data_IF_001474672299
#
_entry.id   IF_001474672299
#
_cell.length_a   1.000
_cell.length_b   1.000
_cell.length_c   1.000
_cell.angle_alpha   90.00
_cell.angle_beta   90.00
_cell.angle_gamma   90.00
#
_symmetry.space_group_name_H-M   'P 1'
#
loop_
_entity.id
_entity.type
_entity.pdbx_description
1 polymer ?
#
# COMPACT_ATOMS: atom_id res chain seq x y z
N UNK A 1 -35.00 6.07 20.09
CA UNK A 1 -34.81 5.07 18.61
C UNK A 1 -33.60 5.52 18.16
N UNK A 2 -33.43 7.15 18.90
CA UNK A 2 -32.05 8.20 17.88
C UNK A 2 -30.65 7.41 17.84
N UNK A 3 -30.45 6.73 19.08
CA UNK A 3 -29.01 6.53 19.65
C UNK A 3 -28.30 5.94 18.61
N UNK A 4 -28.94 4.50 18.39
CA UNK A 4 -28.53 3.79 16.88
C UNK A 4 -28.00 4.11 15.80
N UNK A 5 -28.81 5.61 15.19
CA UNK A 5 -28.13 6.18 14.34
C UNK A 5 -26.78 6.52 14.26
N UNK A 6 -26.26 6.97 15.65
CA UNK A 6 -24.96 7.79 15.75
C UNK A 6 -24.08 6.60 16.36
N UNK A 7 -24.30 5.70 16.71
CA UNK A 7 -23.07 4.00 15.98
C UNK A 7 -22.88 3.81 15.02
N UNK A 8 -24.20 3.61 14.23
CA UNK A 8 -23.85 3.22 12.69
C UNK A 8 -23.02 4.27 11.78
N UNK A 9 -23.09 5.97 11.87
CA UNK A 9 -22.54 6.81 11.16
C UNK A 9 -20.88 6.33 11.62
N UNK A 10 -20.74 6.34 12.95
CA UNK A 10 -19.33 6.19 13.88
C UNK A 10 -18.45 5.01 13.26
N UNK A 11 -19.24 3.82 12.92
CA UNK A 11 -18.49 2.50 11.79
C UNK A 11 -18.39 2.50 10.94
N UNK A 12 -18.75 3.57 10.01
CA UNK A 12 -18.62 3.86 8.77
C UNK A 12 -17.04 5.02 8.89
N UNK A 13 -17.07 5.59 9.71
CA UNK A 13 -15.96 6.20 9.93
C UNK A 13 -14.84 4.95 9.83
N UNK A 14 -14.67 4.23 11.00
CA UNK A 14 -13.89 3.35 11.18
C UNK A 14 -13.33 2.41 10.35
N UNK A 15 -14.07 2.26 9.26
CA UNK A 15 -13.63 1.51 8.07
C UNK A 15 -12.51 2.39 7.02
N UNK A 16 -12.53 3.91 7.07
CA UNK A 16 -11.50 4.29 6.43
C UNK A 16 -10.41 4.38 6.92
N UNK A 17 -9.85 2.97 7.65
CA UNK A 17 -8.29 2.99 7.89
C UNK A 17 -7.58 3.17 6.76
N UNK A 18 -6.31 3.50 6.36
CA UNK A 18 -5.56 3.31 5.59
C UNK A 18 -4.98 1.79 5.73
N UNK A 19 -5.44 0.65 4.32
CA UNK A 19 -4.91 -0.70 4.85
C UNK A 19 -3.39 -0.40 4.71
N UNK A 20 -2.65 -1.39 5.08
CA UNK A 20 -1.34 -1.01 4.71
C UNK A 20 -0.71 -2.48 4.28
N UNK A 21 -0.46 -2.50 2.97
CA UNK A 21 0.07 -3.42 2.20
C UNK A 21 1.30 -3.76 2.12
N UNK A 22 2.01 -5.12 1.91
CA UNK A 22 3.46 -5.65 1.95
C UNK A 22 3.77 -5.14 0.78
N UNK A 23 5.36 -5.32 0.56
CA UNK A 23 5.41 -5.11 -0.80
C UNK A 23 5.33 -6.41 -1.98
N UNK A 24 5.49 -7.72 -1.07
CA UNK A 24 5.32 -8.71 -2.04
C UNK A 24 3.62 -8.71 -2.63
N UNK A 25 2.77 -7.76 -1.77
CA UNK A 25 1.27 -7.67 -2.47
C UNK A 25 1.80 -6.05 -2.99
N UNK A 26 2.35 -5.72 -3.23
CA UNK A 26 2.44 -4.88 -4.19
C UNK A 26 2.93 -5.35 -5.63
N UNK A 27 3.92 -6.27 -5.69
CA UNK A 27 4.45 -6.94 -6.46
C UNK A 27 3.35 -7.55 -7.72
N UNK A 28 2.29 -8.30 -6.71
CA UNK A 28 1.31 -9.21 -7.51
C UNK A 28 0.03 -8.08 -8.06
N UNK A 29 0.07 -6.98 -7.57
CA UNK A 29 -1.10 -5.76 -8.12
C UNK A 29 -0.59 -4.86 -8.63
N UNK A 30 -0.36 -4.78 -9.94
CA UNK A 30 -0.27 -3.79 -10.98
C UNK A 30 -0.43 -2.37 -10.63
N UNK A 31 -1.88 -2.44 -10.89
CA UNK A 31 -2.66 -1.21 -11.08
C UNK A 31 -2.42 -0.26 -9.36
N UNK A 32 -2.93 -1.00 -8.38
CA UNK A 32 -2.16 -0.38 -7.12
C UNK A 32 -1.09 0.09 -6.87
N UNK A 33 -0.11 -0.84 -7.09
CA UNK A 33 1.33 -0.35 -6.98
C UNK A 33 1.47 1.35 -7.98
N UNK A 34 1.35 1.14 -9.27
CA UNK A 34 1.44 2.28 -10.40
C UNK A 34 0.56 3.41 -9.34
N UNK A 35 -0.35 3.02 -9.12
CA UNK A 35 -1.37 4.21 -8.54
C UNK A 35 -0.51 4.62 -7.29
N UNK A 36 -0.46 4.08 -6.32
CA UNK A 36 0.28 4.35 -5.14
C UNK A 36 1.85 5.02 -5.40
N UNK A 37 2.68 3.93 -5.84
CA UNK A 37 3.68 4.76 -6.42
C UNK A 37 3.50 6.27 -7.01
N UNK A 38 3.00 6.59 -8.05
CA UNK A 38 2.39 8.08 -7.98
C UNK A 38 1.98 9.07 -7.48
N UNK A 39 0.98 8.54 -6.24
CA UNK A 39 0.40 9.39 -4.99
C UNK A 39 1.51 9.91 -4.35
N UNK A 40 2.50 9.16 -3.93
CA UNK A 40 3.65 8.86 -3.14
C UNK A 40 5.13 9.60 -4.15
N UNK A 41 5.01 9.98 -4.91
CA UNK A 41 5.77 11.15 -5.91
C UNK A 41 5.75 12.28 -5.61
N UNK A 42 4.34 12.79 -5.29
CA UNK A 42 3.90 13.67 -5.05
C UNK A 42 4.20 14.74 -3.66
N UNK A 43 4.02 13.73 -2.50
CA UNK A 43 4.91 13.71 -1.19
C UNK A 43 6.14 12.59 -0.83
N UNK A 44 7.31 12.73 -1.23
CA UNK A 44 8.22 12.45 -0.80
C UNK A 44 8.36 11.97 0.78
N UNK A 45 7.62 12.50 1.53
CA UNK A 45 7.64 12.75 2.97
C UNK A 45 7.11 11.34 3.60
N UNK A 46 6.47 10.81 2.80
CA UNK A 46 5.86 9.28 2.45
C UNK A 46 7.11 8.33 2.80
N UNK A 47 7.61 8.48 1.98
CA UNK A 47 8.14 7.60 1.37
C UNK A 47 9.78 7.25 2.93
N UNK A 48 9.54 8.43 3.73
CA UNK A 48 10.26 8.46 4.99
C UNK A 48 10.08 7.38 6.28
N UNK A 49 8.57 7.04 5.94
CA UNK A 49 7.73 6.33 6.96
C UNK A 49 7.98 5.16 6.68
N UNK A 50 8.94 4.16 7.67
CA UNK A 50 9.31 2.87 7.57
C UNK A 50 8.44 2.15 7.67
N UNK A 51 8.24 0.62 6.78
CA UNK A 51 6.71 -0.22 6.41
C UNK A 51 5.71 0.76 6.04
N UNK A 52 5.93 1.97 5.22
CA UNK A 52 4.51 2.59 4.98
C UNK A 52 4.18 2.12 3.88
N UNK A 53 3.00 2.14 3.02
CA UNK A 53 2.51 1.56 1.29
C UNK A 53 3.74 2.40 0.78
N UNK A 54 3.72 3.93 1.14
CA UNK A 54 4.81 4.04 0.13
C UNK A 54 5.84 3.43 -0.34
N UNK A 55 6.72 3.16 0.95
CA UNK A 55 7.38 2.58 0.61
C UNK A 55 8.14 1.37 0.22
N UNK A 56 6.82 0.06 0.72
CA UNK A 56 6.50 -1.26 -0.13
C UNK A 56 6.23 -0.89 -1.64
N UNK A 57 5.16 0.18 -1.98
CA UNK A 57 5.18 0.20 -3.15
C UNK A 57 6.60 0.71 -4.20
N UNK A 58 7.10 1.50 -3.62
CA UNK A 58 8.47 2.20 -4.34
C UNK A 58 9.17 1.13 -4.51
N UNK A 59 9.65 0.15 -3.52
CA UNK A 59 10.42 -0.64 -3.52
C UNK A 59 9.95 -1.99 -4.22
N UNK A 60 8.50 -2.30 -4.39
CA UNK A 60 8.14 -3.51 -5.49
C UNK A 60 8.28 -2.81 -6.60
N UNK A 61 8.38 -1.87 -7.03
CA UNK A 61 8.12 -0.85 -8.22
C UNK A 61 9.40 -0.86 -8.59
N UNK A 62 10.76 -0.56 -8.09
CA UNK A 62 12.16 -0.66 -8.05
C UNK A 62 12.25 -2.31 -8.31
N UNK A 63 12.13 -3.23 -7.70
CA UNK A 63 12.39 -4.21 -7.57
C UNK A 63 11.81 -5.31 -9.36
N UNK A 64 10.07 -5.07 -9.24
CA UNK A 64 10.11 -5.32 -10.66
C UNK A 64 10.91 -4.31 -12.18
N UNK A 65 11.12 -3.44 -11.59
CA UNK A 65 11.83 -2.75 -12.78
C UNK A 65 12.95 -3.49 -13.43
N UNK A 66 13.85 -3.31 -12.28
CA UNK A 66 15.11 -4.15 -12.09
C UNK A 66 15.25 -5.66 -12.30
N UNK A 67 14.01 -6.51 -11.86
CA UNK A 67 14.28 -8.18 -12.05
C UNK A 67 13.22 -8.58 -12.72
N UNK A 68 12.27 -7.73 -12.98
CA UNK A 68 10.81 -8.48 -13.25
C UNK A 68 10.00 -9.24 -12.28
N UNK A 69 8.62 -9.59 -12.80
CA UNK A 69 8.11 -10.08 -11.98
C UNK A 69 8.28 -10.75 -11.10
N UNK A 70 8.33 -11.68 -11.76
CA UNK A 70 8.61 -13.10 -11.09
C UNK A 70 9.75 -12.97 -9.51
N UNK A 71 10.79 -12.85 -10.43
CA UNK A 71 12.12 -12.38 -9.73
C UNK A 71 11.90 -11.91 -8.24
N UNK A 72 11.50 -10.61 -9.10
CA UNK A 72 10.92 -9.59 -7.42
C UNK A 72 9.95 -10.57 -6.80
N UNK A 73 8.98 -10.88 -6.97
CA UNK A 73 8.11 -11.64 -6.09
C UNK A 73 9.39 -12.44 -5.40
N UNK A 74 10.05 -13.64 -5.95
CA UNK A 74 10.50 -14.56 -5.11
C UNK A 74 11.43 -14.08 -4.30
N UNK A 75 12.44 -12.77 -4.33
CA UNK A 75 12.80 -11.67 -3.41
C UNK A 75 12.29 -11.56 -2.72
N UNK A 76 10.73 -10.89 -2.97
CA UNK A 76 10.08 -10.58 -1.38
C UNK A 76 9.79 -11.52 -0.86
N UNK A 77 9.42 -12.48 -1.10
CA UNK A 77 8.90 -13.58 -0.51
C UNK A 77 10.22 -14.16 0.60
N UNK A 78 11.21 -14.51 0.15
CA UNK A 78 12.41 -15.26 1.45
C UNK A 78 13.30 -14.33 1.94
N UNK A 79 12.80 -13.06 2.23
CA UNK A 79 12.80 -11.89 3.32
C UNK A 79 11.81 -11.67 4.17
#
# INVERSE_FOLDING_TARGET
>A
MKKCLYVLVACVLAACGQEYHTKAWYIEHDAERASRFKVCENDPAQYLRQGSDCLNAKEANAMVAFYGKEAALKAAREK
#
